data_IF_753577732819
#
_entry.id   IF_753577732819
#
_cell.length_a   1.000
_cell.length_b   1.000
_cell.length_c   1.000
_cell.angle_alpha   90.00
_cell.angle_beta   90.00
_cell.angle_gamma   90.00
#
_symmetry.space_group_name_H-M   'P 1'
#
loop_
_entity.id
_entity.type
_entity.pdbx_description
1 polymer ?
#
# COMPACT_ATOMS: atom_id res chain seq x y z
N UNK A 1 13.94 13.83 26.08
CA UNK A 1 13.32 14.02 24.78
C UNK A 1 14.16 12.26 23.96
N UNK A 2 13.41 11.42 23.47
CA UNK A 2 13.80 10.15 22.89
C UNK A 2 14.19 10.37 21.73
N UNK A 3 15.86 9.80 21.69
CA UNK A 3 16.45 9.93 20.67
C UNK A 3 15.57 9.04 19.65
N UNK A 4 15.47 9.73 18.18
CA UNK A 4 14.47 9.26 17.36
C UNK A 4 15.74 7.80 16.66
N UNK A 5 14.93 6.74 16.96
CA UNK A 5 16.21 5.40 16.35
C UNK A 5 16.09 6.14 14.69
N UNK A 6 17.06 6.16 14.02
CA UNK A 6 17.39 7.00 12.61
C UNK A 6 17.59 6.49 12.00
N UNK A 7 17.56 4.64 12.42
CA UNK A 7 17.20 3.36 11.65
C UNK A 7 15.54 3.94 11.45
N UNK A 8 14.52 3.55 11.71
CA UNK A 8 13.20 3.98 11.55
C UNK A 8 13.05 4.95 11.01
N UNK A 9 13.40 5.96 11.43
CA UNK A 9 13.45 7.60 10.81
C UNK A 9 13.78 7.40 9.34
N UNK A 10 14.44 6.85 8.87
CA UNK A 10 15.37 6.42 7.38
C UNK A 10 13.96 5.58 6.61
N UNK A 11 13.65 4.21 7.49
CA UNK A 11 12.83 3.62 6.69
C UNK A 11 11.25 4.10 6.74
N UNK A 12 10.39 4.93 7.35
CA UNK A 12 9.23 5.98 7.25
C UNK A 12 9.69 6.88 6.19
N UNK A 13 10.90 7.70 6.34
CA UNK A 13 11.30 8.16 4.96
C UNK A 13 11.03 7.51 3.18
N UNK A 14 11.94 6.20 3.45
CA UNK A 14 11.90 5.26 2.06
C UNK A 14 10.39 5.04 1.47
N UNK A 15 10.03 4.79 2.90
CA UNK A 15 8.22 4.54 2.15
C UNK A 15 7.47 5.64 1.70
N UNK A 16 7.53 6.70 2.79
CA UNK A 16 6.73 7.85 2.33
C UNK A 16 6.98 8.20 0.75
N UNK A 17 9.04 8.54 0.73
CA UNK A 17 9.28 9.08 -0.51
C UNK A 17 8.20 8.11 -1.89
N UNK A 18 8.73 6.78 -1.61
CA UNK A 18 7.89 5.39 -2.47
C UNK A 18 6.39 5.81 -2.89
N UNK A 19 5.85 5.75 -1.91
CA UNK A 19 4.56 6.10 -1.90
C UNK A 19 3.88 7.66 -2.86
N UNK A 20 5.01 8.82 -2.27
CA UNK A 20 5.09 10.44 -3.01
C UNK A 20 5.65 10.09 -4.79
N UNK A 21 6.41 9.10 -5.04
CA UNK A 21 6.48 8.92 -6.21
C UNK A 21 5.44 8.35 -7.19
N UNK A 22 4.81 7.54 -6.80
CA UNK A 22 3.74 6.45 -7.03
C UNK A 22 2.40 7.82 -7.41
N UNK A 23 2.25 8.43 -6.50
CA UNK A 23 1.59 9.44 -6.66
C UNK A 23 1.57 10.34 -7.74
N UNK A 24 2.69 10.98 -7.77
CA UNK A 24 3.29 11.84 -8.88
C UNK A 24 3.39 10.92 -10.19
N UNK A 25 3.92 9.70 -10.46
CA UNK A 25 4.25 9.21 -11.54
C UNK A 25 2.77 8.45 -12.17
N UNK A 26 1.56 7.97 -11.28
CA UNK A 26 0.34 7.93 -11.98
C UNK A 26 -0.59 9.01 -12.28
N UNK A 27 -0.31 10.07 -11.85
CA UNK A 27 -0.99 11.13 -12.47
C UNK A 27 -0.99 11.82 -13.68
N UNK A 28 0.22 11.71 -14.55
CA UNK A 28 0.11 11.85 -15.95
C UNK A 28 -0.78 10.71 -16.44
N UNK A 29 -0.57 9.40 -15.93
CA UNK A 29 -1.06 7.78 -16.91
C UNK A 29 -2.58 8.35 -16.59
N UNK A 30 -2.93 8.86 -15.28
CA UNK A 30 -4.61 8.72 -15.13
C UNK A 30 -5.09 9.83 -15.85
N UNK A 31 -4.24 11.19 -15.50
CA UNK A 31 -4.79 12.21 -16.75
C UNK A 31 -4.59 12.22 -18.41
N UNK A 32 -4.25 11.50 -18.65
CA UNK A 32 -3.83 11.18 -20.18
C UNK A 32 -5.21 10.14 -20.34
N UNK A 33 -5.65 9.18 -19.61
CA UNK A 33 -6.74 8.37 -19.39
C UNK A 33 -8.04 8.25 -19.19
N UNK A 34 -8.03 9.85 -18.62
CA UNK A 34 -9.18 10.57 -18.35
C UNK A 34 -9.83 11.48 -19.21
N UNK A 35 -9.06 11.57 -20.58
CA UNK A 35 -9.53 12.62 -21.70
C UNK A 35 -10.68 11.81 -22.18
N UNK A 36 -10.35 11.39 -22.16
CA UNK A 36 -11.80 10.12 -23.62
C UNK A 36 -12.93 10.20 -22.80
N UNK A 37 -13.03 10.45 -21.77
CA UNK A 37 -14.23 10.88 -20.79
C UNK A 37 -14.86 11.69 -20.84
N UNK A 38 -16.27 12.01 -21.05
CA UNK A 38 -16.80 13.63 -21.29
C UNK A 38 -16.69 14.42 -19.76
N UNK A 39 -16.20 15.11 -19.74
CA UNK A 39 -15.60 16.44 -19.40
C UNK A 39 -14.77 15.93 -17.76
N UNK A 40 -13.39 15.72 -18.93
CA UNK A 40 -12.06 15.64 -18.20
C UNK A 40 -12.00 16.11 -16.63
N UNK A 41 -12.08 15.65 -15.26
CA UNK A 41 -11.35 16.05 -14.23
C UNK A 41 -9.90 16.97 -14.72
N UNK A 42 -9.85 18.27 -13.97
CA UNK A 42 -8.45 19.08 -13.78
C UNK A 42 -7.69 17.90 -13.58
N UNK A 43 -6.55 18.33 -13.58
CA UNK A 43 -5.39 18.26 -13.09
C UNK A 43 -4.73 17.75 -11.78
N UNK A 44 -5.36 19.08 -10.89
CA UNK A 44 -5.29 18.84 -8.97
C UNK A 44 -6.37 18.29 -8.88
N UNK A 45 -7.51 18.16 -9.50
CA UNK A 45 -8.00 17.19 -8.82
C UNK A 45 -7.92 15.49 -9.07
N UNK A 46 -7.15 15.51 -9.86
CA UNK A 46 -6.98 13.82 -10.12
C UNK A 46 -5.62 13.75 -9.34
N UNK A 47 -4.87 15.03 -9.42
CA UNK A 47 -3.02 14.98 -8.44
C UNK A 47 -3.62 14.75 -7.30
N UNK A 48 -4.83 15.50 -5.97
CA UNK A 48 -5.00 14.89 -5.10
C UNK A 48 -5.73 13.65 -4.64
N UNK A 49 -6.92 13.52 -5.62
CA UNK A 49 -7.32 11.84 -6.01
C UNK A 49 -6.04 10.76 -5.62
N UNK A 50 -5.31 11.37 -6.12
CA UNK A 50 -3.93 9.88 -6.43
C UNK A 50 -3.34 10.04 -5.10
N UNK A 51 -2.86 11.49 -4.38
CA UNK A 51 -2.57 11.13 -3.09
C UNK A 51 -3.51 10.43 -2.10
N UNK A 52 -4.39 11.06 -1.92
CA UNK A 52 -5.31 10.14 -1.12
C UNK A 52 -5.19 8.62 -1.76
N UNK A 53 -5.13 8.01 -2.25
CA UNK A 53 -4.83 6.69 -2.54
C UNK A 53 -3.61 5.87 -2.43
N UNK A 54 -2.31 6.44 -2.64
CA UNK A 54 -1.47 6.22 -2.53
C UNK A 54 -0.91 6.77 -1.03
N UNK A 55 -1.16 7.96 -0.30
CA UNK A 55 -1.42 7.85 1.21
C UNK A 55 -1.99 7.22 1.86
N UNK A 56 -3.11 6.26 1.44
CA UNK A 56 -4.06 5.46 1.86
C UNK A 56 -2.83 3.73 2.38
N UNK A 57 -2.19 3.70 1.07
CA UNK A 57 -1.44 3.04 1.14
C UNK A 57 -0.08 3.01 2.46
N UNK A 58 0.60 4.29 2.06
CA UNK A 58 1.48 4.48 3.24
C UNK A 58 0.87 4.79 4.42
N UNK A 59 -0.49 4.87 4.81
CA UNK A 59 -0.55 4.33 6.13
C UNK A 59 -1.05 3.24 6.74
N UNK A 60 -1.07 2.55 5.52
CA UNK A 60 -1.26 0.98 5.93
C UNK A 60 -0.03 -0.06 5.71
N UNK A 61 0.87 0.64 5.13
CA UNK A 61 2.10 -0.11 4.64
C UNK A 61 2.93 -0.51 6.30
N UNK A 62 3.03 0.46 7.39
CA UNK A 62 3.56 -0.12 8.47
C UNK A 62 2.57 -1.77 9.55
N UNK A 63 1.18 -1.46 9.21
CA UNK A 63 0.78 -2.65 9.29
C UNK A 63 1.05 -3.69 8.53
N UNK A 64 0.90 -3.69 7.23
CA UNK A 64 1.03 -5.12 6.47
C UNK A 64 2.71 -5.35 7.02
N UNK A 65 3.70 -4.76 7.47
CA UNK A 65 5.01 -4.72 7.41
C UNK A 65 5.11 -5.68 8.60
N UNK A 66 4.17 -4.69 9.68
CA UNK A 66 4.13 -5.58 11.18
C UNK A 66 3.41 -7.46 10.85
N UNK A 67 2.28 -6.93 10.09
CA UNK A 67 2.29 -8.74 9.91
C UNK A 67 3.09 -9.42 9.15
N UNK A 68 3.74 -9.02 8.24
CA UNK A 68 5.11 -10.04 7.51
C UNK A 68 5.51 -9.91 8.52
N UNK A 69 6.18 -9.44 9.50
CA UNK A 69 6.84 -10.04 10.46
C UNK A 69 6.64 -11.08 11.59
N UNK A 70 4.89 -11.00 11.91
CA UNK A 70 4.36 -11.74 12.70
C UNK A 70 3.82 -13.03 12.31
N UNK A 71 3.95 -13.01 10.72
CA UNK A 71 3.41 -14.52 10.31
C UNK A 71 4.68 -15.47 9.09
N UNK A 72 5.62 -14.99 9.90
CA UNK A 72 7.07 -15.78 9.05
C UNK A 72 6.70 -17.05 8.49
N UNK A 73 6.77 -17.10 7.06
CA UNK A 73 6.52 -18.29 6.09
C UNK A 73 7.91 -19.35 5.96
N UNK A 74 7.37 -19.95 7.22
CA UNK A 74 8.83 -20.95 7.66
C UNK A 74 8.03 -22.58 7.70
N UNK A 75 8.71 -23.73 7.39
CA UNK A 75 7.98 -24.99 7.89
C UNK A 75 7.76 -25.39 9.16
N UNK A 76 6.85 -26.26 9.63
CA UNK A 76 5.78 -26.74 8.42
C UNK A 76 4.81 -25.79 7.98
N UNK A 77 4.85 -24.30 8.90
CA UNK A 77 3.76 -23.57 9.07
C UNK A 77 3.24 -22.55 7.98
N UNK A 78 3.56 -22.59 6.75
CA UNK A 78 3.67 -22.00 5.12
C UNK A 78 2.04 -22.14 4.66
N UNK A 79 1.41 -23.01 4.71
CA UNK A 79 -0.06 -23.38 4.22
C UNK A 79 -0.98 -22.46 5.02
N UNK A 80 -0.45 -22.11 6.51
CA UNK A 80 -1.51 -21.22 7.43
C UNK A 80 -1.33 -20.32 7.30
N UNK A 81 -0.08 -19.75 7.65
CA UNK A 81 0.19 -18.34 7.34
C UNK A 81 0.03 -17.95 5.80
N UNK A 82 0.22 -18.61 4.78
CA UNK A 82 -0.42 -18.20 3.33
C UNK A 82 -1.70 -17.62 3.43
N UNK A 83 -2.42 -18.96 3.96
CA UNK A 83 -4.09 -18.10 4.28
C UNK A 83 -4.17 -17.05 4.74
N UNK A 84 -3.57 -17.21 6.07
CA UNK A 84 -3.35 -15.33 6.86
C UNK A 84 -3.22 -14.25 6.19
N UNK A 85 -2.34 -14.41 4.74
CA UNK A 85 -1.64 -13.01 4.01
C UNK A 85 -2.74 -13.29 2.92
N UNK A 86 -3.13 -14.33 2.34
CA UNK A 86 -4.55 -13.85 1.55
C UNK A 86 -5.81 -13.64 1.94
N UNK A 87 -5.87 -13.53 3.39
CA UNK A 87 -7.01 -13.00 4.13
C UNK A 87 -6.80 -11.60 5.03
N UNK A 88 -5.82 -11.02 4.99
CA UNK A 88 -5.17 -10.27 5.41
C UNK A 88 -5.01 -8.91 3.91
N UNK A 89 -4.75 -9.83 2.97
CA UNK A 89 -4.71 -8.87 1.61
C UNK A 89 -5.97 -8.24 1.49
N UNK A 90 -6.98 -9.25 1.43
CA UNK A 90 -8.59 -8.84 0.94
C UNK A 90 -9.10 -7.56 2.19
N UNK A 91 -8.91 -8.01 3.62
CA UNK A 91 -9.22 -7.04 4.61
C UNK A 91 -8.06 -5.64 4.92
N UNK A 92 -7.37 -5.42 3.93
CA UNK A 92 -6.33 -4.11 3.85
C UNK A 92 -6.79 -3.34 2.43
N UNK A 93 -6.96 -4.04 1.15
CA UNK A 93 -7.46 -3.74 0.34
C UNK A 93 -8.96 -3.12 0.86
N UNK A 94 -9.72 -3.55 1.37
CA UNK A 94 -11.27 -3.28 2.43
C UNK A 94 -11.21 -2.13 3.01
N UNK A 95 -10.14 -1.92 3.99
CA UNK A 95 -9.74 -0.77 4.43
C UNK A 95 -9.01 0.48 3.63
N UNK A 96 -8.68 -0.03 2.64
CA UNK A 96 -7.91 1.14 1.55
C UNK A 96 -9.43 1.77 1.28
N UNK A 97 -10.09 0.30 0.52
CA UNK A 97 -11.40 1.32 0.18
C UNK A 97 -11.99 2.54 0.76
N UNK A 98 -12.20 1.63 2.21
CA UNK A 98 -13.06 2.77 3.30
C UNK A 98 -12.46 4.25 3.31
N UNK A 99 -11.07 3.74 3.46
CA UNK A 99 -9.64 5.28 3.68
C UNK A 99 -10.62 6.64 2.70
N UNK A 100 -10.05 5.81 1.16
CA UNK A 100 -10.05 6.09 -0.13
C UNK A 100 -11.47 6.96 0.01
N UNK A 101 -12.67 6.04 0.25
CA UNK A 101 -13.81 6.87 -0.07
C UNK A 101 -14.12 7.90 0.79
N UNK A 102 -14.26 7.35 2.07
CA UNK A 102 -14.68 8.30 3.30
C UNK A 102 -13.62 9.91 2.88
N UNK A 103 -12.33 9.57 3.01
CA UNK A 103 -11.10 11.06 1.93
C UNK A 103 -12.01 11.74 1.30
N UNK A 104 -11.87 10.88 0.53
CA UNK A 104 -12.81 11.52 -1.15
C UNK A 104 -13.74 12.20 -0.86
N UNK A 105 -14.64 11.73 -0.19
CA UNK A 105 -16.26 12.64 -0.14
C UNK A 105 -15.71 14.11 1.02
N UNK A 106 -15.26 14.01 1.84
CA UNK A 106 -14.56 15.02 2.77
C UNK A 106 -14.29 15.91 2.09
N UNK A 107 -13.50 15.74 1.05
CA UNK A 107 -12.20 16.38 0.25
C UNK A 107 -13.01 16.89 -1.43
N UNK A 108 -13.87 16.01 -1.82
CA UNK A 108 -14.74 16.38 -2.96
C UNK A 108 -15.71 16.29 -2.91
N UNK A 109 -16.72 17.61 -2.91
CA UNK A 109 -18.53 17.39 -3.44
C UNK A 109 -18.73 16.60 -4.86
N UNK A 110 -18.60 15.38 -4.44
CA UNK A 110 -19.40 14.36 -5.61
C UNK A 110 -20.92 13.87 -4.69
N UNK A 111 -21.56 13.42 -5.55
CA UNK A 111 -22.77 12.49 -5.45
C UNK A 111 -22.45 11.49 -4.84
N UNK A 112 -23.50 11.01 -4.31
CA UNK A 112 -22.88 9.62 -3.31
C UNK A 112 -23.08 8.46 -4.78
N UNK A 113 -21.26 7.75 -4.71
CA UNK A 113 -20.65 6.86 -5.36
C UNK A 113 -21.48 5.38 -5.54
N UNK A 114 -21.97 4.96 -5.62
CA UNK A 114 -22.51 3.25 -4.68
C UNK A 114 -20.88 2.32 -4.82
N UNK A 115 -21.23 1.55 -3.79
CA UNK A 115 -20.04 0.75 -3.58
C UNK A 115 -19.47 -0.07 -4.51
N UNK A 116 -19.97 -0.44 -5.22
CA UNK A 116 -19.77 -1.60 -6.37
C UNK A 116 -18.51 -0.90 -7.08
N UNK A 117 -18.18 0.33 -7.18
CA UNK A 117 -17.49 0.88 -8.31
C UNK A 117 -16.16 1.33 -7.67
N UNK A 118 -16.35 1.90 -6.34
CA UNK A 118 -15.23 1.10 -5.57
C UNK A 118 -14.59 0.07 -5.26
N UNK A 119 -15.68 -0.86 -5.65
CA UNK A 119 -14.92 -2.54 -4.85
C UNK A 119 -14.25 -2.94 -6.54
N UNK A 120 -14.79 -2.48 -7.45
CA UNK A 120 -14.40 -2.79 -9.14
C UNK A 120 -13.23 -1.78 -9.09
N UNK A 121 -12.86 -1.10 -9.25
CA UNK A 121 -12.08 0.06 -9.28
C UNK A 121 -10.57 -0.29 -8.47
N UNK A 122 -10.95 -0.79 -7.07
CA UNK A 122 -9.64 -0.80 -6.30
C UNK A 122 -9.77 -2.03 -6.09
N UNK A 123 -10.74 -3.18 -5.93
CA UNK A 123 -10.71 -4.70 -5.08
C UNK A 123 -9.46 -4.98 -5.30
N UNK A 124 -9.03 -5.80 -6.49
CA UNK A 124 -8.18 -6.41 -7.23
C UNK A 124 -7.03 -5.54 -6.88
N UNK A 125 -6.50 -4.79 -7.65
CA UNK A 125 -5.54 -4.00 -7.84
C UNK A 125 -4.73 -3.29 -5.87
N UNK A 126 -6.14 -3.38 -5.27
CA UNK A 126 -5.61 -3.50 -3.82
C UNK A 126 -5.34 -4.53 -3.07
N UNK A 127 -5.65 -5.68 -3.61
CA UNK A 127 -5.25 -7.01 -2.83
C UNK A 127 -3.74 -7.14 -3.58
N UNK A 128 -3.76 -7.18 -4.86
CA UNK A 128 -2.43 -7.02 -5.41
C UNK A 128 -1.10 -6.37 -4.67
N UNK A 129 -1.40 -5.35 -4.56
CA UNK A 129 -0.80 -4.13 -3.73
C UNK A 129 -0.38 -4.19 -2.11
N UNK A 130 -1.28 -5.08 -1.52
CA UNK A 130 -1.47 -5.53 -0.70
C UNK A 130 -0.02 -6.67 0.03
N UNK A 131 -0.67 -7.54 -1.17
CA UNK A 131 0.53 -8.86 -1.51
C UNK A 131 2.25 -8.49 -1.76
N UNK A 132 1.88 -7.27 -2.62
CA UNK A 132 3.25 -7.13 -3.30
C UNK A 132 3.92 -6.42 -1.72
N UNK A 133 3.48 -5.56 -1.05
CA UNK A 133 4.29 -5.01 0.29
C UNK A 133 4.25 -6.06 1.04
N UNK A 134 3.85 -7.48 1.12
CA UNK A 134 3.99 -8.42 1.94
C UNK A 134 4.95 -9.35 1.60
N UNK A 135 5.34 -9.37 0.34
CA UNK A 135 6.28 -10.39 -0.30
C UNK A 135 7.74 -9.02 -0.06
N UNK A 136 7.54 -8.15 -0.42
CA UNK A 136 8.71 -7.21 -0.03
C UNK A 136 9.05 -7.36 1.47
N UNK A 137 8.05 -7.55 2.24
CA UNK A 137 8.30 -7.68 3.98
C UNK A 137 9.47 -8.86 3.70
N UNK A 138 8.65 -10.20 3.38
CA UNK A 138 9.27 -11.49 3.46
C UNK A 138 11.02 -11.55 3.03
N UNK A 139 10.77 -10.88 2.00
CA UNK A 139 12.29 -10.19 0.72
C UNK A 139 13.36 -10.37 1.73
N UNK A 140 12.88 -8.81 2.52
CA UNK A 140 13.64 -8.54 3.17
C UNK A 140 14.26 -8.90 4.27
N UNK A 141 13.22 -9.91 5.22
CA UNK A 141 13.08 -10.69 6.03
C UNK A 141 14.39 -11.84 5.88
N UNK A 142 13.97 -12.32 4.72
CA UNK A 142 15.01 -13.30 4.18
C UNK A 142 16.11 -13.08 4.40
N UNK A 143 16.62 -12.06 3.52
CA UNK A 143 17.74 -11.53 2.70
C UNK A 143 18.40 -10.79 4.23
N UNK A 144 18.37 -10.49 5.34
CA UNK A 144 18.85 -9.90 6.63
C UNK A 144 19.36 -11.59 6.89
N UNK A 145 18.33 -12.72 7.19
CA UNK A 145 18.85 -13.55 7.57
C UNK A 145 19.76 -14.79 7.34
N UNK A 146 19.88 -14.12 5.83
CA UNK A 146 21.00 -15.00 5.23
C UNK A 146 21.95 -14.64 5.03
N UNK A 147 22.17 -12.94 4.95
CA UNK A 147 23.72 -12.22 5.74
C UNK A 147 24.23 -12.18 6.91
N UNK A 148 23.32 -12.31 7.71
CA UNK A 148 23.91 -12.70 9.31
C UNK A 148 24.44 -14.37 9.71
N UNK A 149 23.90 -15.37 8.56
CA UNK A 149 24.52 -16.30 8.26
C UNK A 149 26.13 -16.63 7.83
N UNK A 150 26.02 -15.92 6.78
CA UNK A 150 27.23 -15.53 6.21
C UNK A 150 28.58 -15.06 7.13
N UNK A 151 27.71 -13.88 7.48
CA UNK A 151 28.94 -13.29 8.78
C UNK A 151 28.88 -14.00 10.09
N UNK A 152 28.37 -15.10 10.05
CA UNK A 152 28.68 -16.07 11.37
C UNK A 152 29.72 -16.96 11.14
N UNK A 153 29.72 -17.32 9.80
CA UNK A 153 30.71 -18.82 9.26
C UNK A 153 32.24 -18.33 9.00
N UNK A 154 32.11 -16.62 8.67
CA UNK A 154 33.90 -16.09 8.26
C UNK A 154 34.13 -15.19 9.32
#
# INVERSE_FOLDING_TARGET
>A
MRSLNVSALRWALAVLAGWAIMAVLFTPQHYVLSRDVPNPPHWSRLFASNIIMFWAWAALTPAVMWFGRRFRLERPRIPRHLFYYFVAGFVLSFAHIVIVRYTSALIFTRPPTPWVNFLVAYGATGVLIGWGILAASQAVTYFRRYSDRELRLA
#
